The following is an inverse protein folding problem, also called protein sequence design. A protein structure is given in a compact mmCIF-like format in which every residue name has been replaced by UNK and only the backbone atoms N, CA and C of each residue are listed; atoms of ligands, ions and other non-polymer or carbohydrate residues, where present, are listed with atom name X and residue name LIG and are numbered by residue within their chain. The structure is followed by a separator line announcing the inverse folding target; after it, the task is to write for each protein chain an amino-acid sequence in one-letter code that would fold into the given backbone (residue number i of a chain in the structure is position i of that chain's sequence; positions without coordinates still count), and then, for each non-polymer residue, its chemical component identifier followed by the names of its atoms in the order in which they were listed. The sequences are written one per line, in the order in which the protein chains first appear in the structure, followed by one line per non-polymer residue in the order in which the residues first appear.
data_IF_406493924226
#
_entry.id   IF_406493924226
#
_cell.length_a   1.000
_cell.length_b   1.000
_cell.length_c   1.000
_cell.angle_alpha   90.00
_cell.angle_beta   90.00
_cell.angle_gamma   90.00
#
_symmetry.space_group_name_H-M   'P 1'
#
loop_
_entity.id
_entity.type
_entity.pdbx_description
1 polymer ?
#
# COMPACT_ATOMS: atom_id res chain seq x y z
N UNK A 1 -11.76 25.45 2.66
CA UNK A 1 -12.14 24.55 1.97
C UNK A 1 -11.01 23.26 1.44
N UNK A 2 -11.46 22.22 2.24
CA UNK A 2 -10.73 20.76 2.63
C UNK A 2 -10.88 20.27 1.20
N UNK A 3 -9.41 20.59 0.46
CA UNK A 3 -9.61 19.48 -0.63
C UNK A 3 -9.44 18.19 -0.34
N UNK A 4 -10.36 17.12 -0.79
CA UNK A 4 -10.03 15.95 -1.00
C UNK A 4 -9.19 15.31 -1.07
N UNK A 5 -7.98 15.05 -0.61
CA UNK A 5 -7.23 13.85 -0.52
C UNK A 5 -7.19 12.53 -0.58
N UNK A 6 -7.90 11.88 0.00
CA UNK A 6 -8.59 10.23 0.44
C UNK A 6 -9.37 9.85 -0.99
N UNK A 7 -8.89 10.54 -2.49
CA UNK A 7 -9.60 9.76 -3.49
C UNK A 7 -8.71 9.33 -4.54
N UNK A 8 -7.63 9.40 -4.16
CA UNK A 8 -6.50 8.74 -5.79
C UNK A 8 -6.52 7.35 -5.47
N UNK A 9 -5.89 6.96 -4.43
CA UNK A 9 -5.18 5.51 -3.99
C UNK A 9 -6.51 4.53 -3.79
N UNK A 10 -7.58 5.01 -3.41
CA UNK A 10 -8.55 3.83 -2.73
C UNK A 10 -9.62 3.86 -3.81
N UNK A 11 -9.67 4.95 -4.56
CA UNK A 11 -10.23 5.26 -6.31
C UNK A 11 -10.29 4.20 -7.20
N UNK A 12 -8.21 4.38 -7.49
CA UNK A 12 -7.67 3.49 -8.22
C UNK A 12 -7.71 1.80 -8.02
N UNK A 13 -7.68 1.54 -6.44
CA UNK A 13 -7.73 0.30 -6.22
C UNK A 13 -8.90 -0.42 -6.50
N UNK A 14 -10.05 0.19 -6.15
CA UNK A 14 -11.59 -0.17 -6.55
C UNK A 14 -11.66 -0.05 -7.71
N UNK A 15 -11.25 0.65 -8.54
CA UNK A 15 -11.66 0.55 -10.46
C UNK A 15 -10.82 -0.84 -10.75
N UNK A 16 -9.53 -0.97 -10.56
CA UNK A 16 -8.64 -1.88 -10.87
C UNK A 16 -9.34 -3.41 -10.26
N UNK A 17 -10.02 -3.47 -8.87
CA UNK A 17 -10.55 -4.69 -8.88
C UNK A 17 -11.69 -4.80 -9.20
N UNK A 18 -12.40 -3.70 -9.84
CA UNK A 18 -13.66 -3.88 -10.37
C UNK A 18 -13.49 -4.24 -11.58
N UNK A 19 -12.20 -3.97 -12.80
CA UNK A 19 -12.00 -4.78 -13.99
C UNK A 19 -11.21 -6.18 -13.73
N UNK A 20 -10.26 -6.20 -12.90
CA UNK A 20 -9.15 -7.23 -13.14
C UNK A 20 -9.40 -8.23 -12.08
N UNK A 21 -9.70 -7.75 -10.87
CA UNK A 21 -9.95 -8.56 -9.82
C UNK A 21 -10.01 -10.16 -9.32
N UNK A 22 -10.46 -10.41 -11.02
CA UNK A 22 -10.57 -12.14 -10.87
C UNK A 22 -9.40 -12.62 -11.68
N UNK A 23 -8.48 -11.73 -12.74
CA UNK A 23 -7.35 -12.35 -13.45
C UNK A 23 -6.11 -11.47 -13.01
N UNK A 24 -6.04 -10.33 -12.30
CA UNK A 24 -4.67 -9.90 -11.80
C UNK A 24 -4.05 -10.16 -11.28
N UNK A 25 -2.86 -10.85 -11.79
CA UNK A 25 -2.03 -11.92 -11.21
C UNK A 25 -0.66 -10.89 -10.36
N UNK A 26 -0.76 -9.64 -10.80
CA UNK A 26 0.62 -9.09 -10.36
C UNK A 26 -0.03 -7.64 -10.14
N UNK A 27 -0.07 -7.06 -8.78
CA UNK A 27 -0.44 -5.62 -8.64
C UNK A 27 1.05 -4.68 -7.91
N UNK A 28 1.60 -3.82 -8.60
CA UNK A 28 2.63 -3.13 -7.96
C UNK A 28 2.66 -1.75 -8.14
N UNK A 29 2.49 -1.00 -6.36
CA UNK A 29 1.89 0.43 -6.29
C UNK A 29 3.22 0.93 -5.77
N UNK A 30 3.40 2.08 -6.38
CA UNK A 30 4.39 3.25 -5.86
C UNK A 30 3.84 4.15 -5.63
N UNK A 31 3.70 4.61 -4.17
CA UNK A 31 3.25 5.67 -3.75
C UNK A 31 3.75 6.75 -3.15
N UNK A 32 3.80 8.08 -3.95
CA UNK A 32 5.24 9.29 -3.88
C UNK A 32 4.94 9.81 -2.88
N UNK A 33 3.12 9.96 -2.34
CA UNK A 33 3.09 10.88 -1.16
C UNK A 33 2.72 10.11 -0.06
N UNK A 34 3.10 10.64 1.31
CA UNK A 34 2.75 10.41 2.51
C UNK A 34 1.79 10.28 3.36
N UNK A 35 1.00 10.17 2.07
CA UNK A 35 -0.83 9.60 2.25
C UNK A 35 -0.17 7.97 3.27
N UNK A 36 -0.76 7.76 4.11
CA UNK A 36 -1.00 6.43 4.86
C UNK A 36 -2.42 5.58 3.81
N UNK A 37 -2.13 4.25 3.71
CA UNK A 37 -2.91 3.68 2.82
C UNK A 37 -3.23 2.35 3.69
N UNK A 38 -4.24 2.27 3.87
CA UNK A 38 -4.71 0.63 4.38
C UNK A 38 -4.86 -0.60 3.18
N UNK A 39 -3.56 -1.26 3.58
CA UNK A 39 -2.89 -2.64 2.30
C UNK A 39 -4.25 -3.70 2.93
N UNK A 40 -4.89 -4.02 3.64
CA UNK A 40 -5.90 -5.30 3.79
C UNK A 40 -7.12 -4.95 3.29
N UNK A 41 -7.29 -3.89 2.46
CA UNK A 41 -7.95 -3.42 1.21
C UNK A 41 -8.53 -3.97 -0.18
N UNK A 42 -6.47 -4.41 -0.13
CA UNK A 42 -6.28 -4.57 -1.73
C UNK A 42 -6.79 -6.59 -1.72
N UNK A 43 -6.04 -6.55 -0.51
CA UNK A 43 -6.53 -8.22 -0.61
C UNK A 43 -8.13 -9.01 -0.70
N UNK A 44 -8.86 -7.89 0.07
CA UNK A 44 -10.10 -8.12 0.50
C UNK A 44 -11.04 -8.12 -1.10
N UNK A 45 -10.15 -7.25 -1.91
CA UNK A 45 -10.91 -6.88 -2.99
C UNK A 45 -10.41 -8.02 -4.50
N UNK A 46 -9.22 -8.43 -4.16
CA UNK A 46 -8.19 -8.83 -5.34
C UNK A 46 -7.89 -9.64 -4.33
N UNK A 47 -8.66 -11.34 -4.32
CA UNK A 47 -8.06 -12.53 -3.53
C UNK A 47 -6.92 -13.23 -4.59
N UNK A 48 -7.03 -13.60 -5.64
CA UNK A 48 -6.65 -13.91 -6.77
C UNK A 48 -4.94 -13.39 -7.29
N UNK A 49 -4.46 -12.44 -6.21
CA UNK A 49 -3.24 -12.17 -6.06
C UNK A 49 -2.26 -12.83 -6.06
N UNK A 50 -1.47 -13.09 -6.93
CA UNK A 50 -0.28 -13.94 -6.73
C UNK A 50 0.89 -13.17 -6.49
N UNK A 51 1.42 -12.15 -6.13
CA UNK A 51 2.42 -11.31 -6.15
C UNK A 51 2.13 -9.70 -5.66
N UNK A 52 1.84 -9.14 -4.71
CA UNK A 52 1.95 -8.01 -4.20
C UNK A 52 3.26 -7.18 -4.06
N UNK A 53 3.30 -6.16 -4.39
CA UNK A 53 4.35 -4.63 -4.30
C UNK A 53 3.78 -3.55 -3.59
N UNK A 54 4.39 -3.03 -2.85
CA UNK A 54 4.08 -1.75 -2.31
C UNK A 54 5.40 -1.24 -1.32
N UNK A 55 5.33 0.14 -2.41
CA UNK A 55 6.44 1.35 -1.80
C UNK A 55 5.70 2.90 -1.62
N UNK A 56 5.53 2.53 -0.17
CA UNK A 56 4.83 3.93 0.24
C UNK A 56 4.93 4.22 1.74
N UNK A 57 4.09 4.73 2.08
CA UNK A 57 3.79 4.71 4.15
C UNK A 57 2.87 4.00 4.09
N UNK A 58 2.66 2.96 5.31
CA UNK A 58 1.63 2.28 5.45
C UNK A 58 0.87 2.60 6.60
N UNK A 59 -0.08 2.50 6.98
CA UNK A 59 -0.52 3.23 8.11
C UNK A 59 -0.07 3.15 9.77
N UNK A 60 -0.27 1.28 9.63
CA UNK A 60 0.49 1.18 11.03
C UNK A 60 1.16 -0.14 11.25
N UNK A 61 1.53 -0.72 12.34
CA UNK A 61 1.72 -2.05 12.40
C UNK A 61 0.51 -2.98 12.72
N UNK A 62 -0.39 -1.90 12.90
CA UNK A 62 -1.56 -2.94 13.35
C UNK A 62 -2.02 -2.81 11.82
N UNK A 63 -2.73 -2.54 10.93
CA UNK A 63 -2.98 -2.85 9.46
C UNK A 63 -1.94 -3.93 8.83
N UNK A 64 -0.58 -3.76 9.06
CA UNK A 64 0.13 -5.13 9.24
C UNK A 64 -0.14 -6.67 9.04
N UNK A 65 -0.55 -6.49 10.62
CA UNK A 65 -1.29 -7.15 11.52
C UNK A 65 -2.61 -8.44 10.96
N UNK A 66 -3.03 -7.12 10.52
CA UNK A 66 -4.59 -7.34 10.17
C UNK A 66 -4.39 -7.88 8.39
N UNK A 67 -3.86 -7.56 7.51
CA UNK A 67 -3.54 -7.77 6.03
C UNK A 67 -2.80 -9.26 6.47
N UNK A 68 -1.40 -9.35 7.42
CA UNK A 68 -0.96 -10.96 7.27
C UNK A 68 -2.11 -12.30 8.24
N UNK A 69 -2.94 -11.55 8.81
CA UNK A 69 -4.20 -12.36 9.33
C UNK A 69 -5.14 -12.62 8.41
N UNK A 70 -5.23 -12.07 6.83
CA UNK A 70 -6.49 -12.11 6.34
C UNK A 70 -5.72 -12.79 5.24
N UNK A 71 -4.03 -12.59 5.00
CA UNK A 71 -3.52 -13.59 3.58
C UNK A 71 -3.45 -15.51 4.46
N UNK A 72 -3.18 -14.97 5.48
CA UNK A 72 -2.98 -16.49 6.57
C UNK A 72 -4.36 -16.91 6.81
N UNK A 73 -5.35 -15.95 7.01
CA UNK A 73 -7.22 -16.88 6.19
C UNK A 73 -7.88 -17.38 5.49
N UNK A 74 -6.43 -17.53 4.05
CA UNK A 74 -6.76 -17.45 2.73
C UNK A 74 -7.22 -17.63 2.19
N UNK A 75 -7.70 -15.99 1.91
CA UNK A 75 -8.39 -14.73 1.38
C UNK A 75 -7.51 -14.42 0.44
N UNK A 76 -6.04 -14.53 0.34
CA UNK A 76 -5.35 -15.09 -0.80
C UNK A 76 -4.69 -16.02 -1.07
N UNK A 77 -4.83 -17.11 -0.93
CA UNK A 77 -4.72 -18.41 -1.46
C UNK A 77 -3.29 -18.22 -2.25
N UNK A 78 -3.35 -17.56 -3.47
CA UNK A 78 -3.02 -17.59 -4.69
C UNK A 78 -1.36 -16.64 -4.34
N UNK A 79 -1.04 -16.18 -3.00
CA UNK A 79 -0.18 -15.03 -2.91
C UNK A 79 1.09 -15.57 -2.60
N UNK A 80 2.30 -15.36 -3.55
CA UNK A 80 3.76 -16.34 -3.17
C UNK A 80 4.42 -15.26 -3.23
N UNK A 81 3.87 -13.78 -3.55
CA UNK A 81 4.99 -12.68 -2.91
C UNK A 81 4.54 -11.51 -2.77
N UNK A 82 4.78 -11.37 -1.63
CA UNK A 82 4.75 -9.55 -0.73
C UNK A 82 6.08 -9.33 -0.34
N UNK A 83 5.97 -7.67 -0.96
CA UNK A 83 6.87 -7.00 -0.28
C UNK A 83 6.83 -5.25 0.10
N UNK A 84 6.65 -5.06 1.34
CA UNK A 84 6.24 -3.57 1.73
C UNK A 84 8.19 -3.23 1.66
N UNK A 85 8.18 -1.90 0.68
CA UNK A 85 9.26 -0.95 1.34
C UNK A 85 8.75 0.22 1.62
N UNK A 86 8.67 0.42 3.11
CA UNK A 86 9.21 1.97 3.74
C UNK A 86 9.75 2.94 3.11
N UNK A 87 9.09 3.97 2.77
CA UNK A 87 9.86 5.19 2.53
C UNK A 87 10.69 5.73 3.67
N UNK A 88 12.35 5.86 3.29
CA UNK A 88 13.02 6.14 4.62
C UNK A 88 12.82 7.86 4.26
N UNK A 89 12.32 8.54 5.71
CA UNK A 89 12.61 9.72 5.68
C UNK A 89 13.30 10.07 5.60
N UNK A 90 13.84 11.77 5.01
CA UNK A 90 14.82 12.29 4.86
C UNK A 90 15.27 12.67 6.24
N UNK A 91 16.62 12.16 6.76
CA UNK A 91 17.56 12.64 8.25
C UNK A 91 17.18 14.20 8.16
N UNK A 92 16.32 14.94 8.64
CA UNK A 92 16.33 16.43 9.45
C UNK A 92 17.66 16.58 9.97
N UNK A 93 18.99 17.01 9.15
CA UNK A 93 19.57 17.49 10.55
C UNK A 93 20.82 17.22 9.76
N UNK A 94 21.35 17.52 8.47
CA UNK A 94 22.73 17.98 7.98
C UNK A 94 23.42 19.14 6.70
N UNK A 95 22.25 20.02 7.02
CA UNK A 95 22.85 21.51 6.16
C UNK A 95 21.94 22.59 7.21
N UNK A 96 23.05 22.79 8.57
CA UNK A 96 22.76 24.26 9.23
C UNK A 96 23.91 24.78 8.71
N UNK A 97 23.58 25.70 7.67
CA UNK A 97 24.65 27.26 7.15
C UNK A 97 24.91 27.34 8.47
N UNK A 98 26.72 27.41 8.68
CA UNK A 98 27.00 28.77 9.71
C UNK A 98 27.02 29.53 9.03
N UNK A 99 26.07 30.56 9.69
CA UNK A 99 26.55 32.11 9.57
C UNK A 99 27.21 32.37 10.41
N UNK A 100 28.43 33.68 9.89
CA UNK A 100 28.39 34.66 10.46
C UNK A 100 28.40 35.61 9.34
#
# INVERSE_FOLDING_TARGET
MKQRQDSDLSCFIRHIAYHFGNCLGILSIHQWRFQTFPLRRVFELMPFLVRFIYTGRVEDEVDLKRMLKIVACGVCDTLRYLKDLPQQTPKKGLYAPDQP
#
